data_IF_723281520340
#
_entry.id   IF_723281520340
#
_cell.length_a   1.000
_cell.length_b   1.000
_cell.length_c   1.000
_cell.angle_alpha   90.00
_cell.angle_beta   90.00
_cell.angle_gamma   90.00
#
_symmetry.space_group_name_H-M   'P 1'
#
loop_
_entity.id
_entity.type
_entity.pdbx_description
1 polymer ?
#
# COMPACT_ATOMS: atom_id res chain seq x y z
N UNK A 1 2.97 10.84 -28.54
CA UNK A 1 3.82 10.78 -28.10
C UNK A 1 3.97 9.78 -27.02
N UNK A 2 4.57 8.45 -27.32
CA UNK A 2 4.17 7.42 -27.09
C UNK A 2 5.38 7.60 -25.24
N UNK A 3 4.14 7.19 -24.33
CA UNK A 3 4.09 7.58 -22.61
C UNK A 3 5.15 6.31 -22.98
N UNK A 4 6.43 6.31 -22.43
CA UNK A 4 6.81 5.11 -22.09
C UNK A 4 6.92 5.27 -20.32
N UNK A 5 6.14 4.37 -20.18
CA UNK A 5 5.47 3.23 -19.11
C UNK A 5 6.43 3.04 -18.35
N UNK A 6 6.61 3.57 -17.31
CA UNK A 6 8.18 3.39 -16.12
C UNK A 6 7.37 1.92 -15.39
N UNK A 7 8.36 0.76 -16.16
CA UNK A 7 7.51 -0.44 -14.77
C UNK A 7 8.57 -0.27 -13.91
N UNK A 8 8.06 -0.94 -12.91
CA UNK A 8 8.90 -0.74 -11.62
C UNK A 8 8.17 -2.11 -11.16
N UNK A 9 9.21 -2.99 -10.49
CA UNK A 9 9.46 -4.14 -9.73
C UNK A 9 10.62 -4.48 -8.77
N UNK A 10 10.02 -5.11 -7.89
CA UNK A 10 11.21 -5.48 -6.61
C UNK A 10 12.08 -6.19 -7.17
N UNK A 11 13.82 -5.88 -6.83
CA UNK A 11 14.45 -6.89 -7.44
C UNK A 11 13.99 -8.28 -6.10
N UNK A 12 14.95 -9.52 -7.35
CA UNK A 12 14.58 -11.11 -6.71
C UNK A 12 16.06 -11.49 -6.16
N UNK A 13 15.91 -12.76 -5.87
CA UNK A 13 17.19 -13.39 -5.52
C UNK A 13 18.02 -12.69 -3.90
N UNK A 14 19.10 -13.15 -3.61
CA UNK A 14 19.94 -13.00 -2.54
C UNK A 14 20.81 -11.73 -2.72
N UNK A 15 21.37 -11.40 -4.08
CA UNK A 15 22.39 -9.83 -4.67
C UNK A 15 21.48 -9.00 -3.64
N UNK A 16 22.51 -7.98 -3.16
CA UNK A 16 21.75 -7.10 -2.26
C UNK A 16 21.82 -5.42 -3.26
N UNK A 17 21.09 -4.56 -3.41
CA UNK A 17 21.10 -3.31 -3.70
C UNK A 17 21.62 -2.17 -2.93
N UNK A 18 20.90 -2.68 -1.39
CA UNK A 18 21.28 -1.62 -0.65
C UNK A 18 22.88 -2.73 0.72
N UNK A 19 23.04 -1.25 1.32
CA UNK A 19 24.36 -1.91 2.61
C UNK A 19 23.92 -2.90 3.82
N UNK A 20 22.83 -3.18 3.55
CA UNK A 20 22.30 -4.13 4.43
C UNK A 20 20.39 -5.06 4.08
N UNK A 21 20.33 -6.39 4.39
CA UNK A 21 19.01 -6.81 4.49
C UNK A 21 17.77 -5.37 5.13
N UNK A 22 18.10 -4.90 6.32
CA UNK A 22 16.82 -4.08 6.63
C UNK A 22 16.14 -2.79 5.60
N UNK A 23 17.23 -2.55 4.88
CA UNK A 23 17.29 -1.37 4.01
C UNK A 23 16.64 -1.76 2.69
N UNK A 24 17.27 -3.16 2.15
CA UNK A 24 16.69 -4.11 1.19
C UNK A 24 15.45 -4.10 0.86
N UNK A 25 15.19 -4.68 2.09
CA UNK A 25 13.43 -5.06 2.29
C UNK A 25 12.61 -3.30 2.17
N UNK A 26 13.06 -2.64 2.84
CA UNK A 26 12.18 -1.64 2.30
C UNK A 26 12.33 -1.13 0.87
N UNK A 27 13.78 -1.46 0.53
CA UNK A 27 13.78 -0.94 -1.38
C UNK A 27 13.29 -1.76 -2.19
N UNK A 28 12.76 -2.90 -1.92
CA UNK A 28 12.03 -3.57 -2.61
C UNK A 28 10.29 -3.73 -1.94
N UNK A 29 10.16 -3.51 -0.78
CA UNK A 29 8.69 -2.98 -0.54
C UNK A 29 8.12 -1.79 -1.37
N UNK A 30 8.83 -1.02 -1.09
CA UNK A 30 7.79 0.24 -1.93
C UNK A 30 8.14 -0.12 -3.15
N UNK A 31 9.40 -1.03 -4.21
CA UNK A 31 8.71 -1.60 -5.72
C UNK A 31 7.72 -2.96 -5.46
N UNK A 32 7.88 -3.45 -4.79
CA UNK A 32 6.54 -4.27 -4.79
C UNK A 32 5.44 -3.47 -4.88
N UNK A 33 4.95 -2.34 -3.85
CA UNK A 33 3.99 -1.50 -3.88
C UNK A 33 3.53 -1.21 -5.28
N UNK A 34 4.43 -0.80 -6.26
CA UNK A 34 3.98 -0.41 -7.58
C UNK A 34 3.90 -1.25 -8.68
N UNK A 35 4.10 -2.80 -8.46
CA UNK A 35 4.50 -4.15 -9.31
C UNK A 35 3.21 -3.64 -9.96
N UNK A 36 3.20 -4.00 -11.52
CA UNK A 36 2.06 -3.56 -12.79
C UNK A 36 1.13 -5.09 -12.50
N UNK A 37 1.97 -5.95 -11.43
CA UNK A 37 0.78 -6.94 -11.28
C UNK A 37 -0.03 -6.94 -9.60
N UNK A 38 0.50 -5.67 -9.01
CA UNK A 38 -0.09 -5.40 -7.30
C UNK A 38 -0.53 -4.23 -7.49
N UNK A 39 -0.54 -3.22 -7.80
CA UNK A 39 -0.43 -1.99 -7.77
C UNK A 39 -2.36 -1.90 -9.23
N UNK A 40 -3.23 -1.17 -8.60
CA UNK A 40 -3.92 -0.28 -9.66
C UNK A 40 -3.64 0.29 -10.34
N UNK A 41 -2.64 1.35 -10.43
CA UNK A 41 -2.66 1.86 -11.29
C UNK A 41 -0.75 2.98 -10.96
N UNK A 42 0.05 1.91 -11.28
CA UNK A 42 1.95 1.75 -11.03
C UNK A 42 2.14 3.15 -11.29
N UNK A 43 1.95 3.51 -12.66
CA UNK A 43 2.35 4.74 -13.63
C UNK A 43 2.41 6.00 -12.75
N UNK A 44 1.15 6.30 -12.42
CA UNK A 44 0.41 7.33 -11.10
C UNK A 44 1.00 7.00 -9.83
N UNK A 45 1.81 6.04 -9.51
CA UNK A 45 2.26 5.79 -7.96
C UNK A 45 1.42 5.25 -7.01
N UNK A 46 0.01 5.08 -7.13
CA UNK A 46 -1.46 4.67 -6.66
C UNK A 46 -1.11 3.06 -7.22
N UNK A 47 -1.26 3.13 -5.73
CA UNK A 47 -1.50 1.33 -5.22
C UNK A 47 -2.86 0.80 -4.96
N UNK A 48 -3.24 1.25 -4.06
CA UNK A 48 -5.21 0.54 -4.01
C UNK A 48 -5.99 1.88 -3.36
N UNK A 49 -7.06 1.85 -3.69
CA UNK A 49 -8.07 2.39 -2.40
C UNK A 49 -8.59 4.41 -2.85
N UNK A 50 -8.52 4.35 -3.81
CA UNK A 50 -8.82 5.73 -4.74
C UNK A 50 -7.23 6.17 -4.74
N UNK A 51 -7.03 6.93 -4.79
CA UNK A 51 -5.37 7.97 -4.71
C UNK A 51 -4.56 7.61 -3.33
N UNK A 52 -4.45 5.97 -2.94
CA UNK A 52 -3.79 5.45 -1.95
C UNK A 52 -2.42 5.85 -2.80
N UNK A 53 -1.20 6.33 -2.38
CA UNK A 53 -0.03 6.30 -3.01
C UNK A 53 1.19 5.34 -2.45
N UNK A 54 1.83 4.86 -3.02
CA UNK A 54 3.31 4.75 -2.18
C UNK A 54 4.68 5.43 -1.78
N UNK A 55 4.61 6.42 -2.83
CA UNK A 55 5.58 8.14 -3.19
C UNK A 55 4.43 8.93 -3.66
N UNK A 56 5.08 10.63 -2.84
CA UNK A 56 4.76 11.65 -3.61
C UNK A 56 4.48 11.64 -4.78
N UNK A 57 5.71 11.93 -5.60
CA UNK A 57 6.08 12.17 -6.65
C UNK A 57 7.17 11.31 -7.25
N UNK A 58 7.37 10.83 -8.72
CA UNK A 58 8.55 10.00 -8.97
C UNK A 58 9.89 10.83 -8.38
N UNK A 59 10.05 12.16 -8.05
CA UNK A 59 11.21 12.72 -7.94
C UNK A 59 11.42 12.05 -6.48
N UNK A 60 10.31 12.21 -5.82
CA UNK A 60 10.41 11.64 -3.87
C UNK A 60 10.42 9.96 -4.21
N UNK A 61 9.97 9.08 -5.42
CA UNK A 61 9.99 8.00 -4.98
C UNK A 61 11.90 7.36 -5.23
N UNK A 62 12.11 8.28 -6.44
CA UNK A 62 13.58 8.05 -6.66
C UNK A 62 14.64 8.51 -5.54
N UNK A 63 14.29 9.49 -5.25
CA UNK A 63 15.08 10.16 -4.00
C UNK A 63 14.76 9.11 -2.56
N UNK A 64 14.03 8.27 -2.18
CA UNK A 64 13.76 7.08 -1.38
C UNK A 64 14.47 6.08 -1.85
N UNK A 65 14.54 5.49 -2.72
CA UNK A 65 15.34 4.46 -3.46
C UNK A 65 16.80 4.79 -3.45
N UNK A 66 17.77 6.20 -4.13
CA UNK A 66 18.55 6.08 -3.56
C UNK A 66 19.34 6.85 -2.50
N UNK A 67 18.33 6.86 -1.30
CA UNK A 67 18.15 7.21 0.07
C UNK A 67 18.77 5.93 0.72
N UNK A 68 17.73 4.88 0.75
CA UNK A 68 17.64 3.41 1.00
C UNK A 68 19.23 2.78 0.50
N UNK A 69 19.88 2.56 -0.71
CA UNK A 69 20.88 2.15 -1.08
C UNK A 69 22.13 2.69 -0.30
N UNK A 70 22.06 4.29 0.03
CA UNK A 70 23.21 4.62 1.26
C UNK A 70 22.83 4.24 2.21
N UNK A 71 21.61 4.33 2.93
CA UNK A 71 21.47 4.28 4.20
C UNK A 71 22.05 3.08 5.70
N UNK A 72 23.09 3.89 6.59
CA UNK A 72 24.03 3.23 7.04
C UNK A 72 22.83 1.94 8.31
N UNK A 73 23.30 1.55 8.74
CA UNK A 73 22.59 0.75 9.96
C UNK A 73 22.50 0.96 10.83
N UNK A 74 23.03 2.35 11.32
CA UNK A 74 22.96 3.12 12.65
C UNK A 74 22.21 4.43 12.28
N UNK A 75 21.70 4.33 10.56
CA UNK A 75 20.77 6.01 10.19
C UNK A 75 19.44 5.00 10.10
N UNK A 76 18.36 6.71 10.54
CA UNK A 76 16.99 6.42 10.34
C UNK A 76 16.43 7.15 9.27
N UNK A 77 15.81 7.25 7.83
CA UNK A 77 15.09 8.09 6.83
C UNK A 77 13.41 7.95 7.72
N UNK A 78 13.59 9.64 7.39
CA UNK A 78 12.00 9.74 7.54
C UNK A 78 11.17 10.42 6.41
N UNK A 79 10.43 9.29 6.58
CA UNK A 79 9.26 9.53 4.67
C UNK A 79 8.43 11.25 5.57
N UNK A 80 8.04 11.76 5.65
CA UNK A 80 6.67 12.79 5.06
C UNK A 80 5.91 12.54 3.89
N UNK A 81 4.56 12.33 4.08
CA UNK A 81 3.63 12.20 3.32
C UNK A 81 4.50 11.73 1.90
N UNK A 82 4.78 10.55 1.86
CA UNK A 82 5.53 10.05 0.57
C UNK A 82 7.18 10.94 0.40
N UNK A 83 7.64 11.63 0.96
CA UNK A 83 8.76 12.27 -0.01
C UNK A 83 9.40 12.23 1.57
N UNK A 84 11.19 11.68 1.14
CA UNK A 84 12.11 11.63 1.85
C UNK A 84 12.93 12.98 2.47
N UNK A 85 12.78 13.64 3.47
CA UNK A 85 12.62 14.56 3.65
C UNK A 85 13.91 14.86 4.82
N UNK A 86 14.53 13.95 5.94
CA UNK A 86 16.25 13.81 6.19
C UNK A 86 16.04 11.94 6.64
N UNK A 87 17.79 11.97 7.17
CA UNK A 87 17.69 11.09 7.76
C UNK A 87 18.86 11.35 9.03
N UNK A 88 19.12 10.90 10.01
CA UNK A 88 19.17 10.74 11.55
C UNK A 88 19.94 9.89 11.99
N UNK A 89 21.45 10.09 12.29
CA UNK A 89 21.85 8.97 13.23
C UNK A 89 20.89 8.41 14.56
N UNK A 90 20.68 7.24 14.49
CA UNK A 90 19.94 6.46 15.28
C UNK A 90 20.90 5.30 16.24
N UNK A 91 20.49 4.10 16.20
CA UNK A 91 21.45 3.09 16.28
C UNK A 91 20.79 1.90 15.54
N UNK A 92 21.72 0.73 15.37
CA UNK A 92 21.52 -0.74 15.13
C UNK A 92 20.03 -1.50 15.32
N UNK A 93 19.76 -1.12 16.29
CA UNK A 93 18.11 -1.77 16.81
C UNK A 93 17.08 -0.54 16.59
N UNK A 94 17.62 0.46 15.48
CA UNK A 94 15.84 1.38 15.65
C UNK A 94 15.44 0.86 14.31
N UNK A 95 14.30 1.39 13.86
CA UNK A 95 13.64 1.48 12.29
C UNK A 95 14.51 2.10 11.43
N UNK A 96 14.55 1.55 10.29
CA UNK A 96 15.26 1.83 9.70
C UNK A 96 14.77 3.10 8.48
N UNK A 97 13.23 3.40 8.84
CA UNK A 97 12.66 4.07 8.15
C UNK A 97 11.28 4.23 9.13
N UNK A 98 11.04 5.71 9.42
CA UNK A 98 9.84 6.38 10.26
C UNK A 98 8.87 7.25 9.27
N UNK A 99 7.54 6.59 9.11
CA UNK A 99 6.86 7.39 7.54
C UNK A 99 5.57 8.22 8.71
N UNK A 100 5.60 8.96 8.03
CA UNK A 100 4.38 9.82 8.66
C UNK A 100 3.43 10.35 7.92
N UNK A 101 2.45 9.82 7.37
CA UNK A 101 1.56 10.73 5.66
C UNK A 101 0.03 10.54 6.24
N UNK A 102 -0.32 11.66 5.40
CA UNK A 102 -1.57 12.19 5.23
C UNK A 102 -2.02 12.90 6.78
N UNK A 103 -1.01 13.13 7.62
CA UNK A 103 -1.68 13.69 8.93
C UNK A 103 -1.77 15.38 8.30
N UNK A 104 -3.10 15.40 9.26
CA UNK A 104 -3.49 16.73 9.25
C UNK A 104 -4.07 17.52 10.81
N UNK A 105 -3.42 18.51 11.21
CA UNK A 105 -4.50 18.65 12.23
C UNK A 105 -6.04 18.53 12.64
N UNK A 106 -6.64 18.41 13.41
CA UNK A 106 -8.26 18.00 13.34
C UNK A 106 -9.12 19.09 12.44
N UNK A 107 -8.87 20.00 12.80
CA UNK A 107 -9.83 21.47 12.68
C UNK A 107 -9.26 21.40 11.02
N UNK A 108 -8.37 20.75 10.26
CA UNK A 108 -8.14 20.70 8.53
C UNK A 108 -8.21 19.55 8.05
N UNK A 109 -8.45 18.33 9.38
CA UNK A 109 -8.52 17.27 8.45
C UNK A 109 -9.66 16.81 7.26
N UNK A 110 -10.00 18.05 6.43
CA UNK A 110 -11.16 17.41 5.57
C UNK A 110 -10.40 17.57 4.18
N UNK A 111 -10.90 16.58 2.91
CA UNK A 111 -10.86 16.22 1.19
C UNK A 111 -10.43 17.53 1.07
N UNK A 112 -11.36 18.54 1.44
CA UNK A 112 -10.94 20.33 0.69
C UNK A 112 -9.72 20.90 1.01
N UNK A 113 -9.68 20.37 2.39
CA UNK A 113 -7.93 20.71 2.62
C UNK A 113 -6.70 19.88 2.41
N UNK A 114 -7.16 18.43 2.49
CA UNK A 114 -6.65 17.65 1.20
C UNK A 114 -5.76 17.79 0.37
N UNK A 115 -7.03 18.22 -0.25
CA UNK A 115 -6.35 18.31 -1.95
C UNK A 115 -6.32 19.50 -2.38
N UNK A 116 -6.51 20.83 -1.47
CA UNK A 116 -5.52 21.98 -1.83
C UNK A 116 -4.02 21.78 -1.41
N UNK A 117 -3.65 20.80 -0.62
CA UNK A 117 -1.94 20.24 -0.23
C UNK A 117 -2.34 19.39 -1.16
N UNK A 118 -2.77 18.63 -1.22
CA UNK A 118 -1.98 17.36 -2.77
C UNK A 118 -1.90 18.25 -4.25
N UNK A 119 -2.63 19.24 -4.65
CA UNK A 119 -2.47 19.88 -5.58
C UNK A 119 -1.12 20.80 -5.41
N UNK A 120 -0.76 21.17 -4.41
CA UNK A 120 0.70 22.15 -3.77
C UNK A 120 1.55 21.31 -3.65
N UNK A 121 1.39 19.91 -4.17
CA UNK A 121 2.52 18.56 -3.40
C UNK A 121 3.43 18.52 -2.61
N UNK A 122 2.38 19.23 -1.26
CA UNK A 122 2.72 19.41 0.12
C UNK A 122 2.21 17.95 1.05
N UNK A 123 1.35 16.97 0.09
CA UNK A 123 0.89 15.85 1.06
C UNK A 123 0.60 15.28 0.06
N UNK A 124 0.59 13.38 0.58
CA UNK A 124 0.30 12.62 -0.20
C UNK A 124 -1.00 11.43 0.59
N UNK A 125 -1.89 10.99 0.13
CA UNK A 125 -3.06 10.23 0.75
C UNK A 125 -1.66 8.93 0.92
N UNK A 126 -1.34 7.98 2.00
CA UNK A 126 -1.10 6.89 2.24
C UNK A 126 -2.05 5.53 2.59
N UNK A 127 -3.06 5.87 2.23
CA UNK A 127 -4.10 4.91 2.80
C UNK A 127 -3.37 4.33 3.86
N UNK A 128 -3.44 3.34 3.86
CA UNK A 128 -2.79 2.26 5.15
C UNK A 128 -1.44 1.83 4.87
N UNK A 129 -1.80 0.46 3.60
CA UNK A 129 -0.37 -0.26 3.58
C UNK A 129 0.58 0.39 2.25
N UNK A 130 -0.52 1.40 1.26
CA UNK A 130 -0.20 1.86 0.05
C UNK A 130 1.18 2.99 0.29
N UNK A 131 1.14 3.59 1.52
CA UNK A 131 2.06 4.61 1.83
C UNK A 131 3.52 3.85 2.94
N UNK A 132 3.01 2.70 3.50
CA UNK A 132 3.79 2.18 4.13
C UNK A 132 4.61 1.20 3.63
N UNK A 133 4.35 0.59 2.49
CA UNK A 133 5.45 -0.44 1.40
C UNK A 133 4.99 -1.58 2.02
N UNK A 134 3.55 -2.04 2.18
CA UNK A 134 3.22 -3.61 2.50
C UNK A 134 1.79 -3.82 1.99
N UNK A 135 2.32 -3.28 0.98
CA UNK A 135 0.63 -3.98 -0.36
C UNK A 135 1.22 -5.41 -1.00
N UNK A 136 0.26 -6.59 -0.70
CA UNK A 136 0.50 -7.41 -1.14
C UNK A 136 -0.78 -7.76 -2.01
N UNK A 137 -0.96 -6.89 -2.59
CA UNK A 137 -2.26 -6.79 -3.74
C UNK A 137 -3.56 -7.56 -2.79
N UNK A 138 -4.51 -7.68 -3.69
CA UNK A 138 -6.14 -8.42 -2.98
C UNK A 138 -6.01 -9.81 -2.07
N UNK A 139 -4.71 -10.02 -1.93
CA UNK A 139 -4.23 -11.30 -0.56
C UNK A 139 -4.52 -10.88 0.61
N UNK A 140 -4.09 -8.94 1.03
CA UNK A 140 -3.89 -8.56 1.80
C UNK A 140 -5.37 -8.41 2.67
N UNK A 141 -6.33 -8.44 2.08
CA UNK A 141 -7.69 -8.45 3.25
C UNK A 141 -8.82 -9.51 3.01
N UNK A 142 -8.16 -10.50 1.36
CA UNK A 142 -8.99 -11.94 1.38
C UNK A 142 -9.08 -12.75 2.78
N UNK A 143 -8.33 -12.68 3.67
CA UNK A 143 -8.68 -13.17 4.97
C UNK A 143 -9.46 -12.67 5.67
N UNK A 144 -9.61 -11.13 6.04
CA UNK A 144 -10.25 -10.68 6.66
C UNK A 144 -12.26 -10.46 6.09
N UNK A 145 -12.10 -10.48 5.01
CA UNK A 145 -13.23 -10.40 4.37
C UNK A 145 -13.62 -11.56 4.06
N UNK A 146 -13.02 -13.03 3.76
CA UNK A 146 -13.70 -14.69 4.61
C UNK A 146 -14.02 -14.48 5.96
N UNK A 147 -13.19 -14.26 6.97
CA UNK A 147 -13.41 -14.23 8.43
C UNK A 147 -15.21 -13.18 8.64
N UNK A 148 -15.15 -11.83 8.05
CA UNK A 148 -16.30 -11.56 8.10
C UNK A 148 -17.44 -12.17 7.29
N UNK A 149 -17.48 -13.08 6.40
CA UNK A 149 -18.93 -13.83 5.98
C UNK A 149 -18.77 -15.21 6.39
N UNK A 150 -17.77 -15.60 7.02
CA UNK A 150 -17.84 -16.89 8.19
C UNK A 150 -18.61 -16.49 9.27
N UNK A 151 -18.07 -14.96 9.59
CA UNK A 151 -19.06 -14.74 11.10
C UNK A 151 -20.80 -14.46 10.67
N UNK A 152 -20.56 -13.87 9.65
CA UNK A 152 -22.41 -13.62 9.04
C UNK A 152 -23.05 -15.21 8.79
N UNK A 153 -22.16 -16.10 8.49
CA UNK A 153 -22.69 -17.53 8.26
C UNK A 153 -23.02 -18.31 9.64
N UNK A 154 -22.05 -18.19 10.34
CA UNK A 154 -22.17 -18.70 11.95
C UNK A 154 -22.90 -18.16 12.80
N UNK A 155 -23.61 -16.57 12.61
CA UNK A 155 -24.76 -16.04 13.23
C UNK A 155 -26.26 -15.87 12.63
N UNK A 156 -26.35 -16.45 11.44
CA UNK A 156 -27.60 -15.92 10.88
C UNK A 156 -27.42 -17.23 9.62
N UNK A 157 -26.52 -18.31 9.62
CA UNK A 157 -27.19 -19.35 8.41
C UNK A 157 -26.38 -20.53 8.99
N UNK A 158 -26.32 -21.29 10.41
CA UNK A 158 -25.95 -22.23 10.57
C UNK A 158 -24.31 -22.66 10.29
N UNK A 159 -23.62 -21.81 9.93
CA UNK A 159 -21.71 -21.94 9.78
C UNK A 159 -21.57 -21.84 8.41
N UNK A 160 -22.18 -21.60 7.25
CA UNK A 160 -22.25 -21.74 5.87
C UNK A 160 -22.95 -20.69 5.35
N UNK A 161 -22.42 -20.22 3.91
CA UNK A 161 -23.28 -19.64 3.01
C UNK A 161 -23.88 -20.11 2.02
N UNK A 162 -23.80 -21.79 1.92
CA UNK A 162 -24.44 -22.33 0.66
C UNK A 162 -25.90 -22.20 0.86
N UNK A 163 -26.24 -22.28 -0.81
CA UNK A 163 -27.52 -22.06 -1.00
C UNK A 163 -27.56 -20.24 -0.26
N UNK A 164 -26.86 -19.50 -0.65
CA UNK A 164 -27.00 -17.92 -0.29
C UNK A 164 -26.34 -17.05 -0.81
N UNK A 165 -26.73 -16.03 -1.63
CA UNK A 165 -27.01 -15.50 -2.28
C UNK A 165 -26.01 -13.68 -1.60
N UNK A 166 -24.86 -13.31 -2.10
CA UNK A 166 -24.56 -12.29 -1.58
C UNK A 166 -24.48 -11.37 -2.24
N UNK A 167 -24.93 -9.74 -2.24
CA UNK A 167 -24.97 -8.76 -3.56
C UNK A 167 -23.74 -8.02 -2.77
N UNK A 168 -22.75 -7.23 -3.27
CA UNK A 168 -22.24 -6.19 -3.04
C UNK A 168 -21.85 -5.43 -4.25
N UNK A 169 -20.97 -4.73 -4.11
CA UNK A 169 -20.28 -3.86 -5.41
C UNK A 169 -18.77 -3.41 -5.17
N UNK A 170 -17.96 -3.09 -6.25
CA UNK A 170 -16.95 -2.71 -6.37
C UNK A 170 -15.89 -3.76 -6.31
N UNK A 171 -14.83 -3.86 -7.12
CA UNK A 171 -13.82 -4.62 -8.02
C UNK A 171 -12.69 -4.30 -8.04
N UNK A 172 -12.26 -3.20 -7.12
CA UNK A 172 -11.14 -2.98 -6.90
C UNK A 172 -9.81 -3.59 -6.13
N UNK A 173 -8.63 -2.97 -6.36
CA UNK A 173 -8.24 -4.23 -5.59
C UNK A 173 -7.93 -4.82 -4.19
N UNK A 174 -8.91 -3.85 -3.01
CA UNK A 174 -9.09 -4.83 -1.79
C UNK A 174 -10.41 -5.35 -2.08
N UNK A 175 -11.73 -4.76 -2.94
CA UNK A 175 -12.99 -4.91 -3.24
C UNK A 175 -13.17 -6.78 -4.06
N UNK A 176 -11.85 -6.78 -5.00
CA UNK A 176 -11.64 -8.19 -5.99
C UNK A 176 -11.47 -8.75 -4.83
N UNK A 177 -11.25 -9.12 -3.58
CA UNK A 177 -11.48 -9.85 -2.38
C UNK A 177 -12.93 -10.69 -2.26
N UNK A 178 -13.84 -9.97 -2.67
CA UNK A 178 -15.33 -10.26 -1.98
C UNK A 178 -15.75 -11.43 -2.59
N UNK A 179 -15.45 -12.21 -3.94
CA UNK A 179 -16.24 -12.83 -5.02
C UNK A 179 -15.42 -13.68 -3.88
N UNK A 180 -14.16 -13.84 -4.14
CA UNK A 180 -13.54 -15.75 -3.72
C UNK A 180 -14.17 -16.25 -2.34
N UNK A 181 -13.59 -15.01 -1.33
CA UNK A 181 -14.00 -14.59 0.55
C UNK A 181 -15.31 -15.37 0.46
N UNK A 182 -16.51 -14.70 -0.32
CA UNK A 182 -17.83 -14.98 -0.82
C UNK A 182 -18.12 -17.26 -0.97
N UNK A 183 -17.28 -17.29 -2.14
CA UNK A 183 -16.97 -18.72 -2.76
C UNK A 183 -16.39 -19.69 -1.58
N UNK A 184 -15.47 -19.47 -0.83
CA UNK A 184 -14.67 -20.06 0.14
C UNK A 184 -16.17 -20.26 1.56
N UNK A 185 -16.86 -19.19 1.88
CA UNK A 185 -17.90 -19.55 2.83
C UNK A 185 -19.14 -20.42 2.16
N UNK A 186 -18.85 -21.18 0.64
CA UNK A 186 -20.01 -22.18 -0.33
C UNK A 186 -20.94 -21.08 -0.39
N UNK A 187 -20.89 -20.17 -0.62
CA UNK A 187 -22.04 -18.91 -1.34
C UNK A 187 -21.68 -18.72 -2.58
N UNK A 188 -22.83 -18.07 -3.00
CA UNK A 188 -22.92 -17.13 -4.69
C UNK A 188 -22.86 -15.96 -4.37
N UNK A 189 -21.46 -15.34 -5.39
CA UNK A 189 -21.59 -13.51 -5.29
C UNK A 189 -21.60 -12.96 -6.13
N UNK A 190 -22.98 -11.97 -6.41
CA UNK A 190 -22.99 -10.49 -7.34
C UNK A 190 -22.55 -9.44 -6.87
N UNK A 191 -21.28 -9.63 -7.61
CA UNK A 191 -20.69 -8.27 -7.31
C UNK A 191 -20.30 -7.10 -8.42
N UNK A 192 -21.11 -5.93 -8.58
CA UNK A 192 -21.36 -5.23 -9.23
C UNK A 192 -20.14 -4.72 -9.70
#
# INVERSE_FOLDING_TARGET
MAVTTRSVRAPRGSILSCLAWPQEAAFRMIQNNLDPEVAEKPDDLIVYGGTGRAARSWQAFDRILATLRRLRNDETMLVQSGKPVGVFKTHEWAPRVLIANSLLVPRWATWEKFRELEALGLTMYGQMTAGSWIYIGTQGILQGTYETFAAVARKHFGGSLKGRVVVSAGLGGMGGAQPLAVTMNEGVALIV
#
